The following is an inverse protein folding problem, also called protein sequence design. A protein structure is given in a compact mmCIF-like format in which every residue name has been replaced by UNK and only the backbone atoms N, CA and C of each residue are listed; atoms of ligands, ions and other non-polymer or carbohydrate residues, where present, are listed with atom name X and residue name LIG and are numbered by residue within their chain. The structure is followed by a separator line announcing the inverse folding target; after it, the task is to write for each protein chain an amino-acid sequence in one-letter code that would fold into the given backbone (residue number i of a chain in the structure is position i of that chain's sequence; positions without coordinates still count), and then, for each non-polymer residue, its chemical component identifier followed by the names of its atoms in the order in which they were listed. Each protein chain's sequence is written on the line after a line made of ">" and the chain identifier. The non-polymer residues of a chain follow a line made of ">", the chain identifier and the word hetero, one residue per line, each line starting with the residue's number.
data_IF_258025018658
#
_entry.id   IF_258025018658
#
_cell.length_a   1.000
_cell.length_b   1.000
_cell.length_c   1.000
_cell.angle_alpha   90.00
_cell.angle_beta   90.00
_cell.angle_gamma   90.00
#
_symmetry.space_group_name_H-M   'P 1'
#
loop_
_entity.id
_entity.type
_entity.pdbx_description
1 polymer ?
#
# COMPACT_ATOMS: atom_id res chain seq x y z
N UNK A 1 10.37 1.54 31.40
CA UNK A 1 9.44 1.67 31.06
C UNK A 1 8.86 2.33 29.94
N UNK A 2 8.77 2.59 29.05
CA UNK A 2 9.17 2.50 28.31
C UNK A 2 8.24 3.22 27.61
N UNK A 3 8.17 4.12 27.25
CA UNK A 3 7.98 4.76 26.73
C UNK A 3 7.12 4.59 25.64
N UNK A 4 6.49 4.60 25.17
CA UNK A 4 5.86 4.96 24.36
C UNK A 4 6.34 5.89 23.17
N UNK A 5 7.32 5.25 22.88
CA UNK A 5 7.91 6.15 21.94
C UNK A 5 7.24 5.72 20.25
N UNK A 6 6.59 6.91 19.77
CA UNK A 6 5.76 6.72 18.51
C UNK A 6 6.65 6.66 17.74
N UNK A 7 6.51 5.82 16.54
CA UNK A 7 7.71 5.81 15.66
C UNK A 7 7.06 6.32 13.89
N UNK A 8 6.97 6.94 13.43
CA UNK A 8 6.18 7.80 12.13
C UNK A 8 6.87 6.63 11.13
N UNK A 9 5.95 6.08 10.35
CA UNK A 9 7.12 5.65 9.00
C UNK A 9 6.23 5.43 8.03
N UNK A 10 7.04 5.13 6.39
CA UNK A 10 6.74 5.52 5.61
C UNK A 10 6.07 4.49 4.95
N UNK A 11 5.07 4.80 4.18
CA UNK A 11 4.00 3.96 3.94
C UNK A 11 3.87 3.97 2.60
N UNK A 12 3.55 3.00 1.21
CA UNK A 12 3.23 3.26 0.35
C UNK A 12 1.53 2.91 0.38
N UNK A 13 0.42 3.36 -0.41
CA UNK A 13 -0.65 2.71 -0.50
C UNK A 13 -0.64 2.30 -2.21
N UNK A 14 -1.11 1.23 -2.63
CA UNK A 14 -1.39 0.55 -3.71
C UNK A 14 -2.88 -0.06 -3.51
N UNK A 15 -3.46 0.59 -4.80
CA UNK A 15 -4.67 0.36 -5.29
C UNK A 15 -4.60 -0.94 -6.22
N UNK A 16 -5.10 -1.75 -6.08
CA UNK A 16 -5.59 -2.98 -7.50
C UNK A 16 -6.86 -2.92 -8.12
N UNK A 17 -6.67 -1.90 -9.09
CA UNK A 17 -8.39 -1.94 -10.06
C UNK A 17 -7.55 -2.00 -11.16
N UNK A 18 -8.66 -2.35 -12.29
CA UNK A 18 -8.63 -2.23 -13.47
C UNK A 18 -9.36 -1.10 -14.19
N UNK A 19 -10.29 -0.59 -13.18
CA UNK A 19 -11.05 0.95 -13.90
C UNK A 19 -10.75 1.90 -12.94
N UNK A 20 -10.69 2.42 -11.69
CA UNK A 20 -10.33 3.22 -11.03
C UNK A 20 -9.28 4.22 -11.61
N UNK A 21 -9.00 5.55 -10.93
CA UNK A 21 -8.07 6.08 -11.67
C UNK A 21 -8.04 7.08 -9.83
N UNK A 22 -7.22 7.96 -9.59
CA UNK A 22 -7.08 8.66 -8.47
C UNK A 22 -8.54 9.83 -7.30
N UNK A 23 -9.09 10.20 -9.14
CA UNK A 23 -10.10 10.27 -8.75
C UNK A 23 -11.36 9.97 -8.04
N UNK A 24 -11.24 8.67 -8.86
CA UNK A 24 -12.46 7.51 -8.04
C UNK A 24 -12.40 6.92 -6.63
N UNK A 25 -10.83 6.93 -6.73
CA UNK A 25 -10.02 6.15 -5.54
C UNK A 25 -10.74 6.17 -4.58
N UNK A 26 -12.11 5.53 -3.94
CA UNK A 26 -12.67 5.85 -2.20
C UNK A 26 -11.84 5.32 -1.34
N UNK A 27 -11.43 3.87 -2.30
CA UNK A 27 -10.53 3.00 -0.78
C UNK A 27 -9.55 3.30 -0.98
N UNK A 28 -8.43 3.88 -1.41
CA UNK A 28 -7.07 4.54 -1.14
C UNK A 28 -7.04 5.65 -0.68
N UNK A 29 -8.50 6.94 -0.72
CA UNK A 29 -8.41 7.82 -0.30
C UNK A 29 -8.75 7.34 1.35
N UNK A 30 -9.18 6.64 1.89
CA UNK A 30 -9.46 6.47 3.22
C UNK A 30 -8.32 5.76 3.36
N UNK A 31 -7.21 5.06 2.99
CA UNK A 31 -6.71 4.70 4.03
C UNK A 31 -5.40 5.47 4.12
N UNK A 32 -5.55 6.53 3.03
CA UNK A 32 -4.00 7.66 3.24
C UNK A 32 -4.75 8.27 4.35
N UNK A 33 -6.22 8.43 4.50
CA UNK A 33 -6.62 9.51 5.36
C UNK A 33 -6.51 8.62 7.18
N UNK A 34 -6.50 7.50 6.89
CA UNK A 34 -6.64 6.56 8.26
C UNK A 34 -5.24 6.45 8.73
N UNK A 35 -3.45 6.61 7.44
CA UNK A 35 -2.55 6.50 7.55
C UNK A 35 -1.97 7.79 8.18
N UNK A 36 -2.79 8.91 7.69
CA UNK A 36 -2.10 9.92 7.97
C UNK A 36 -2.62 10.70 9.19
N UNK A 37 -3.94 10.12 9.59
CA UNK A 37 -4.43 10.22 11.43
C UNK A 37 -3.95 9.62 11.99
N UNK A 38 -3.44 8.81 12.15
CA UNK A 38 -2.36 7.66 12.76
C UNK A 38 -1.05 8.70 13.11
N UNK A 39 -0.46 8.99 12.18
CA UNK A 39 0.39 9.81 12.17
C UNK A 39 1.67 9.44 11.24
N UNK A 40 1.88 8.17 10.44
CA UNK A 40 2.20 7.95 9.70
C UNK A 40 2.09 8.41 8.20
N UNK A 41 3.43 8.53 7.23
CA UNK A 41 3.33 9.16 6.01
C UNK A 41 3.23 8.62 4.87
N UNK A 42 2.34 8.87 4.09
CA UNK A 42 2.04 8.17 2.83
C UNK A 42 3.11 8.78 1.66
N UNK A 43 4.15 8.42 1.37
CA UNK A 43 4.98 8.41 0.11
C UNK A 43 5.12 8.32 -0.78
N UNK A 44 3.91 7.17 -1.21
CA UNK A 44 3.74 6.72 -2.44
C UNK A 44 2.47 6.48 -2.44
N UNK A 45 1.63 6.39 -3.41
CA UNK A 45 0.46 6.00 -3.86
C UNK A 45 0.10 5.75 -5.48
N UNK A 46 0.11 4.63 -5.13
CA UNK A 46 -0.18 3.99 -7.13
C UNK A 46 -1.45 3.10 -7.16
N UNK A 47 -1.49 2.86 -8.59
CA UNK A 47 -3.21 2.82 -8.69
C UNK A 47 -2.26 1.37 -9.69
N UNK A 48 -2.43 0.23 -9.60
CA UNK A 48 -2.41 -0.50 -10.78
C UNK A 48 -3.23 -1.58 -10.99
N UNK A 49 -3.25 -2.21 -12.31
CA UNK A 49 -4.56 -2.95 -13.05
C UNK A 49 -4.48 -3.98 -12.55
N UNK A 50 -5.35 -5.25 -12.03
CA UNK A 50 -5.44 -6.29 -11.71
C UNK A 50 -4.54 -7.27 -12.77
N UNK A 51 -3.07 -6.97 -12.96
CA UNK A 51 -2.67 -7.96 -13.74
C UNK A 51 -1.06 -8.77 -13.70
N UNK A 52 -0.93 -9.90 -12.79
CA UNK A 52 -0.22 -10.55 -12.24
C UNK A 52 1.30 -9.52 -12.41
N UNK A 53 1.74 -9.81 -13.47
CA UNK A 53 3.10 -8.84 -13.62
C UNK A 53 3.23 -7.68 -13.44
N UNK A 54 2.07 -7.17 -13.53
CA UNK A 54 1.86 -5.51 -13.25
C UNK A 54 1.98 -5.36 -11.57
N UNK A 55 1.35 -6.32 -11.07
CA UNK A 55 1.45 -6.10 -9.44
C UNK A 55 2.79 -6.47 -9.09
N UNK A 56 3.55 -7.51 -9.54
CA UNK A 56 4.47 -7.73 -9.50
C UNK A 56 6.01 -6.60 -9.14
N UNK A 57 5.17 -6.12 -10.17
CA UNK A 57 6.45 -5.47 -11.03
C UNK A 57 6.26 -4.21 -9.94
N UNK A 58 4.99 -3.87 -9.49
CA UNK A 58 5.26 -2.77 -8.92
C UNK A 58 5.79 -2.79 -7.56
N UNK A 59 5.39 -4.16 -6.44
CA UNK A 59 5.95 -4.29 -5.59
C UNK A 59 7.18 -4.53 -5.08
N UNK A 60 8.08 -5.05 -6.47
CA UNK A 60 9.40 -5.33 -6.43
C UNK A 60 10.23 -4.09 -6.31
N UNK A 61 9.58 -2.78 -7.39
CA UNK A 61 10.34 -1.56 -7.40
C UNK A 61 9.84 -1.27 -5.69
N UNK A 62 8.67 -1.22 -5.44
CA UNK A 62 8.39 -0.67 -4.18
C UNK A 62 9.23 -1.39 -2.75
N UNK A 63 9.35 -2.29 -2.70
CA UNK A 63 10.28 -3.22 -1.93
C UNK A 63 11.82 -2.96 -1.76
N UNK A 64 12.10 -2.43 -2.73
CA UNK A 64 13.67 -1.86 -3.49
C UNK A 64 13.59 -0.53 -2.68
N UNK A 65 12.84 0.30 -2.63
CA UNK A 65 13.03 1.16 -2.57
C UNK A 65 13.20 1.51 -0.80
N UNK A 66 14.39 1.83 0.12
CA UNK A 66 14.63 1.80 1.11
C UNK A 66 13.80 3.05 2.03
N UNK A 67 13.27 4.00 1.32
CA UNK A 67 12.31 4.76 2.19
C UNK A 67 11.25 4.42 2.20
N UNK A 68 11.01 3.06 1.98
CA UNK A 68 9.19 2.82 2.46
C UNK A 68 9.09 1.54 3.64
N UNK A 69 8.45 1.67 4.36
CA UNK A 69 8.55 0.86 5.26
C UNK A 69 7.47 -0.42 5.56
N UNK A 70 6.83 0.28 4.70
CA UNK A 70 5.56 -0.94 4.89
C UNK A 70 4.40 -0.71 3.48
N UNK A 71 4.26 -1.75 2.78
CA UNK A 71 3.22 -1.29 1.59
C UNK A 71 1.66 -2.06 1.86
N UNK A 72 0.90 -1.14 1.39
CA UNK A 72 -0.56 -1.46 2.01
C UNK A 72 -1.17 -1.52 0.80
N UNK A 73 -1.86 -2.97 0.47
CA UNK A 73 -2.64 -2.35 -0.85
C UNK A 73 -3.80 -2.90 -0.41
N UNK A 74 -5.05 -2.17 -1.23
CA UNK A 74 -6.29 -2.84 -1.33
C UNK A 74 -7.17 -2.70 -2.83
N UNK A 75 -8.11 -3.55 -3.05
CA UNK A 75 -8.97 -3.61 -4.08
C UNK A 75 -8.36 -4.98 -4.67
N UNK A 76 -8.59 -5.15 -5.72
CA UNK A 76 -8.10 -6.38 -6.20
C UNK A 76 -9.27 -7.53 -5.87
N UNK A 77 -10.32 -7.23 -5.48
CA UNK A 77 -10.94 -7.91 -5.83
C UNK A 77 -10.89 -9.07 -5.73
N UNK A 78 -10.87 -9.95 -5.62
CA UNK A 78 -10.34 -10.87 -5.38
C UNK A 78 -10.85 -11.82 -5.65
N UNK A 79 -10.92 -11.59 -6.39
CA UNK A 79 -11.43 -12.67 -6.86
C UNK A 79 -11.03 -13.26 -6.13
N UNK A 80 -10.05 -13.79 -6.77
CA UNK A 80 -10.04 -14.73 -6.16
C UNK A 80 -9.21 -14.67 -5.23
N UNK A 81 -9.49 -14.28 -4.45
CA UNK A 81 -8.90 -14.42 -3.48
C UNK A 81 -6.84 -14.55 -3.29
N UNK A 82 -6.96 -14.11 -3.53
CA UNK A 82 -5.64 -14.36 -3.76
C UNK A 82 -4.91 -13.66 -2.93
N UNK A 83 -4.52 -13.86 -2.13
CA UNK A 83 -4.02 -12.87 -1.44
C UNK A 83 -2.65 -12.99 -1.53
N UNK A 84 -2.41 -12.56 -2.09
CA UNK A 84 -0.95 -12.13 -2.71
C UNK A 84 -0.91 -11.25 -1.74
N UNK A 85 -1.34 -10.81 -1.41
CA UNK A 85 -0.72 -8.92 -1.18
C UNK A 85 -0.43 -9.66 0.53
N UNK A 86 -0.25 -9.99 0.72
CA UNK A 86 -0.24 -9.66 2.26
C UNK A 86 1.19 -9.78 2.39
N UNK A 87 1.96 -10.15 1.83
CA UNK A 87 2.83 -10.22 2.01
C UNK A 87 3.56 -9.83 2.58
N UNK A 88 3.67 -8.05 2.22
CA UNK A 88 4.54 -8.32 1.70
C UNK A 88 4.45 -7.25 3.01
N UNK A 89 5.00 -6.98 3.71
CA UNK A 89 4.61 -6.60 4.15
C UNK A 89 5.83 -5.85 4.49
N UNK A 90 6.50 -5.58 5.58
CA UNK A 90 7.70 -5.35 6.07
C UNK A 90 9.61 -5.89 5.80
N UNK A 91 9.46 -5.37 5.92
CA UNK A 91 10.60 -5.64 5.72
C UNK A 91 11.72 -5.21 6.11
N UNK A 92 12.22 -5.41 6.77
CA UNK A 92 13.19 -5.14 7.25
C UNK A 92 13.40 -5.04 7.48
#
# INVERSE_FOLDING_TARGET
>A
MVEDVFISINIAVVTISDTRVFKNDKSGDILVDRITKFGHKVTVREIVKDDFDKISDLFLKLIENENIDVIISTGGTGLTGRDITPAVSYTH
#
